data_IF_484624574147
#
_entry.id   IF_484624574147
#
_cell.length_a   1.000
_cell.length_b   1.000
_cell.length_c   1.000
_cell.angle_alpha   90.00
_cell.angle_beta   90.00
_cell.angle_gamma   90.00
#
_symmetry.space_group_name_H-M   'P 1'
#
loop_
_entity.id
_entity.type
_entity.pdbx_description
1 polymer ?
#
# COMPACT_ATOMS: atom_id res chain seq x y z
N UNK A 1 22.45 -13.32 5.27
CA UNK A 1 24.03 -13.45 5.01
C UNK A 1 24.34 -12.25 3.78
N UNK A 2 25.88 -11.83 4.13
CA UNK A 2 25.78 -10.45 2.72
C UNK A 2 26.57 -11.37 1.72
N UNK A 3 26.35 -11.06 0.51
CA UNK A 3 27.02 -11.11 -1.04
C UNK A 3 27.24 -9.79 -1.57
N UNK A 4 28.24 -9.10 -1.02
CA UNK A 4 28.82 -8.17 -1.95
C UNK A 4 28.97 -8.79 -3.54
N UNK A 5 29.15 -8.81 -4.75
CA UNK A 5 29.64 -8.79 -6.07
C UNK A 5 29.43 -10.18 -6.70
N UNK A 6 27.80 -9.62 -7.22
CA UNK A 6 27.40 -9.85 -8.57
C UNK A 6 26.48 -9.04 -9.04
N UNK A 7 26.43 -8.00 -9.57
CA UNK A 7 25.05 -7.49 -10.23
C UNK A 7 24.32 -8.47 -11.29
N UNK A 8 23.49 -9.52 -10.55
CA UNK A 8 22.59 -10.03 -10.87
C UNK A 8 21.58 -8.67 -10.82
N UNK A 9 21.50 -8.37 -12.43
CA UNK A 9 20.32 -7.32 -12.88
C UNK A 9 19.42 -7.79 -13.24
N UNK A 10 18.55 -8.50 -11.89
CA UNK A 10 17.16 -9.47 -11.86
C UNK A 10 16.40 -8.42 -12.77
N UNK A 11 16.32 -8.44 -13.85
CA UNK A 11 15.28 -7.58 -14.66
C UNK A 11 13.57 -8.79 -14.43
N UNK A 12 12.68 -7.75 -14.14
CA UNK A 12 11.33 -7.95 -13.86
C UNK A 12 10.29 -7.17 -14.47
N UNK A 13 9.25 -7.70 -15.31
CA UNK A 13 8.56 -7.32 -16.26
C UNK A 13 7.46 -7.66 -16.20
N UNK A 14 6.31 -6.74 -16.28
CA UNK A 14 4.94 -7.09 -15.83
C UNK A 14 3.84 -6.48 -16.62
N UNK A 15 3.28 -7.34 -17.67
CA UNK A 15 2.04 -6.63 -18.68
C UNK A 15 1.56 -5.61 -18.01
N UNK A 16 0.79 -4.65 -18.80
CA UNK A 16 0.33 -3.77 -18.39
C UNK A 16 -1.39 -4.41 -17.53
N UNK A 17 -2.02 -5.72 -18.87
CA UNK A 17 -2.77 -6.34 -17.91
C UNK A 17 -3.03 -6.47 -16.61
N UNK A 18 -1.68 -6.53 -15.65
CA UNK A 18 -1.66 -6.96 -14.65
C UNK A 18 -1.15 -6.14 -13.79
N UNK A 19 -1.59 -4.72 -14.22
CA UNK A 19 -1.14 -3.42 -13.46
C UNK A 19 -2.80 -3.05 -13.20
N UNK A 20 -3.05 -3.32 -12.19
CA UNK A 20 -4.52 -2.95 -11.48
C UNK A 20 -4.31 -1.15 -10.90
N UNK A 21 -3.26 -0.83 -9.99
CA UNK A 21 -3.53 1.02 -9.99
C UNK A 21 -1.87 1.17 -9.72
N UNK A 22 -1.51 2.32 -9.77
CA UNK A 22 -0.77 3.07 -9.66
C UNK A 22 -1.21 4.63 -8.63
N UNK A 23 0.06 4.81 -7.81
CA UNK A 23 -0.53 5.77 -7.01
C UNK A 23 1.49 6.61 -6.92
N UNK A 24 0.87 7.82 -6.92
CA UNK A 24 2.05 8.59 -6.50
C UNK A 24 2.63 8.12 -4.91
N UNK A 25 3.78 8.20 -4.20
CA UNK A 25 4.41 8.17 -3.01
C UNK A 25 5.41 9.07 -2.55
N UNK A 26 5.81 9.00 -1.16
CA UNK A 26 6.35 9.41 -0.61
C UNK A 26 7.90 8.69 -1.15
N UNK A 27 9.69 8.91 -0.85
CA UNK A 27 10.46 8.17 -0.51
C UNK A 27 11.63 9.34 0.17
N UNK A 28 12.06 8.92 1.23
CA UNK A 28 12.52 9.74 2.38
C UNK A 28 11.94 10.99 3.03
N UNK A 29 10.49 11.24 2.53
CA UNK A 29 9.51 12.04 2.89
C UNK A 29 9.67 13.04 1.60
N UNK A 30 10.20 12.55 0.19
CA UNK A 30 10.47 13.66 -0.97
C UNK A 30 9.04 13.09 -1.76
N UNK A 31 8.28 13.98 -2.67
CA UNK A 31 7.52 13.22 -3.44
C UNK A 31 8.08 13.06 -5.00
N UNK A 32 8.84 11.61 -4.56
CA UNK A 32 10.07 11.46 -5.97
C UNK A 32 9.47 9.65 -5.79
N UNK A 33 8.85 9.25 -5.56
CA UNK A 33 8.41 7.94 -5.60
C UNK A 33 6.60 7.59 -6.29
N UNK A 34 6.53 6.18 -6.73
CA UNK A 34 5.23 5.61 -7.32
C UNK A 34 5.15 4.11 -6.96
N UNK A 35 4.19 4.23 -6.66
CA UNK A 35 3.77 2.47 -6.07
C UNK A 35 2.57 2.00 -7.05
N UNK A 36 3.33 0.79 -7.83
CA UNK A 36 2.41 0.10 -8.86
C UNK A 36 1.84 -1.23 -7.77
N UNK A 37 0.33 -1.42 -8.31
CA UNK A 37 -0.04 -2.51 -7.28
C UNK A 37 -0.58 -3.10 -8.48
N UNK A 38 -0.14 -5.00 -8.52
CA UNK A 38 -0.54 -5.84 -9.38
C UNK A 38 -2.06 -6.50 -9.09
N UNK A 39 -2.86 -7.25 -10.32
CA UNK A 39 -3.88 -7.91 -9.92
C UNK A 39 -3.81 -9.11 -9.01
N UNK A 40 -2.51 -9.78 -8.95
CA UNK A 40 -2.23 -10.87 -7.86
C UNK A 40 -1.29 -10.28 -6.38
N UNK A 41 -1.90 -9.15 -6.27
CA UNK A 41 -1.56 -8.51 -5.14
C UNK A 41 -0.21 -8.67 -4.52
N UNK A 42 0.61 -7.97 -5.35
CA UNK A 42 2.10 -7.89 -5.23
C UNK A 42 2.16 -6.42 -5.33
N UNK A 43 2.79 -5.55 -4.41
CA UNK A 43 3.49 -4.26 -4.95
C UNK A 43 4.49 -3.76 -5.13
N UNK A 44 4.81 -2.81 -5.72
CA UNK A 44 6.09 -2.51 -6.14
C UNK A 44 6.38 -0.77 -6.09
N UNK A 45 7.55 -0.41 -4.98
CA UNK A 45 7.90 0.80 -4.92
C UNK A 45 8.77 0.80 -5.20
N UNK A 46 8.75 2.05 -6.61
CA UNK A 46 9.91 2.83 -7.53
C UNK A 46 10.15 4.13 -7.17
N UNK A 47 10.98 4.32 -6.46
CA UNK A 47 11.97 5.63 -6.46
C UNK A 47 12.79 6.20 -7.57
N UNK A 48 12.46 7.57 -7.66
CA UNK A 48 12.99 8.12 -9.05
C UNK A 48 13.97 9.47 -7.80
N UNK A 49 15.26 9.59 -8.98
CA UNK A 49 16.06 10.47 -8.29
C UNK A 49 15.74 12.14 -8.03
N UNK A 50 14.60 12.40 -9.28
CA UNK A 50 14.04 13.38 -8.69
C UNK A 50 12.44 13.64 -9.15
N UNK A 51 11.32 14.29 -8.60
CA UNK A 51 10.26 14.14 -8.46
C UNK A 51 10.00 14.67 -10.24
N UNK A 52 10.49 15.59 -10.76
CA UNK A 52 10.27 15.83 -12.12
C UNK A 52 9.95 14.47 -13.08
N UNK A 53 11.43 13.29 -12.54
CA UNK A 53 10.99 12.25 -13.22
C UNK A 53 10.33 11.10 -12.95
N UNK A 54 9.73 11.72 -12.05
CA UNK A 54 8.39 10.76 -11.56
C UNK A 54 7.42 11.02 -12.20
N UNK A 55 7.08 12.81 -12.17
CA UNK A 55 6.10 13.12 -12.96
C UNK A 55 6.20 12.91 -14.45
N UNK A 56 7.59 12.65 -14.95
CA UNK A 56 7.63 12.53 -16.60
C UNK A 56 6.93 10.62 -16.76
N UNK A 57 7.61 9.66 -15.86
CA UNK A 57 6.98 8.81 -16.03
C UNK A 57 5.33 8.21 -15.66
N UNK A 58 4.75 9.74 -14.96
CA UNK A 58 3.41 9.12 -14.81
C UNK A 58 2.41 9.43 -15.97
N UNK A 59 3.06 10.67 -16.72
CA UNK A 59 2.87 11.16 -17.36
C UNK A 59 2.86 10.54 -18.44
N UNK A 60 3.89 9.64 -19.14
CA UNK A 60 4.03 8.64 -19.99
C UNK A 60 3.08 7.37 -19.74
N UNK A 61 3.04 6.74 -18.64
CA UNK A 61 2.14 5.91 -18.12
C UNK A 61 0.69 6.58 -18.89
N UNK A 62 0.26 7.49 -18.52
CA UNK A 62 -1.28 7.97 -18.51
C UNK A 62 -1.42 7.45 -20.24
N UNK A 63 -0.54 7.44 -20.71
CA UNK A 63 -0.80 7.48 -22.36
C UNK A 63 -0.67 6.10 -22.83
N UNK A 64 -0.17 5.30 -22.14
CA UNK A 64 -0.82 3.73 -22.13
C UNK A 64 -2.15 3.20 -21.95
N UNK A 65 -2.49 1.83 -23.03
CA UNK A 65 -3.36 1.30 -22.36
C UNK A 65 -3.52 0.27 -21.81
N UNK A 66 -3.96 0.19 -20.39
CA UNK A 66 -4.24 -0.70 -18.98
C UNK A 66 -5.56 -0.93 -18.89
N UNK A 67 -5.93 -2.21 -19.57
CA UNK A 67 -7.41 -2.54 -19.37
C UNK A 67 -8.03 -2.84 -17.81
N UNK A 68 -6.77 -3.26 -17.16
CA UNK A 68 -7.92 -3.19 -15.77
C UNK A 68 -7.46 -2.35 -14.45
N UNK A 69 -7.04 -1.42 -15.12
CA UNK A 69 -6.76 -0.23 -14.49
C UNK A 69 -8.23 0.07 -13.11
N UNK A 70 -8.01 0.13 -11.77
CA UNK A 70 -9.10 0.52 -11.24
C UNK A 70 -8.95 1.90 -10.51
N UNK A 71 -9.78 3.13 -10.66
CA UNK A 71 -9.90 4.37 -10.41
C UNK A 71 -10.05 4.46 -9.01
N UNK A 72 -8.88 5.27 -7.97
CA UNK A 72 -8.56 4.83 -6.97
C UNK A 72 -9.77 4.86 -5.83
N UNK A 73 -9.05 4.51 -4.78
CA UNK A 73 -10.24 4.22 -3.59
C UNK A 73 -10.54 5.45 -3.36
N UNK A 74 -12.15 5.62 -3.01
CA UNK A 74 -12.80 6.57 -2.70
C UNK A 74 -13.18 6.66 -1.13
N UNK A 75 -12.61 7.58 -0.49
CA UNK A 75 -12.73 7.52 1.37
C UNK A 75 -14.12 7.53 1.69
N UNK A 76 -15.44 8.23 0.39
CA UNK A 76 -16.69 8.13 0.97
C UNK A 76 -17.15 6.71 1.14
N UNK A 77 -16.94 5.94 -0.05
CA UNK A 77 -17.49 4.69 -0.23
C UNK A 77 -16.99 3.59 0.75
N UNK A 78 -15.69 3.81 1.11
CA UNK A 78 -14.93 3.19 2.43
C UNK A 78 -15.96 3.09 3.15
N UNK A 79 -15.69 4.35 3.80
CA UNK A 79 -16.48 4.99 5.21
C UNK A 79 -17.82 3.81 5.12
N UNK A 80 -19.04 3.66 3.82
CA UNK A 80 -20.41 3.35 3.87
C UNK A 80 -20.30 1.93 3.67
N UNK A 81 -19.45 1.20 3.17
CA UNK A 81 -19.04 0.17 2.96
C UNK A 81 -18.96 -0.73 4.55
N UNK A 82 -17.71 -0.16 4.77
CA UNK A 82 -16.79 -0.52 6.82
C UNK A 82 -18.68 0.08 7.37
N UNK A 83 -18.84 0.69 7.31
CA UNK A 83 -20.36 1.36 8.89
C UNK A 83 -21.57 0.21 8.16
N UNK A 84 -21.71 -0.32 6.96
CA UNK A 84 -22.88 -1.52 6.46
C UNK A 84 -22.36 -3.26 6.50
N UNK A 85 -20.72 -3.28 6.98
CA UNK A 85 -20.59 -4.24 7.39
C UNK A 85 -20.34 -4.92 6.29
N UNK A 86 -20.09 -4.54 5.15
CA UNK A 86 -19.77 -4.87 3.87
C UNK A 86 -18.31 -5.09 3.81
N UNK A 87 -17.04 -4.57 4.45
CA UNK A 87 -16.38 -4.80 4.71
C UNK A 87 -15.15 -4.78 6.33
N UNK A 88 -14.63 -6.03 6.48
CA UNK A 88 -14.06 -6.11 7.34
C UNK A 88 -13.23 -4.44 8.56
N UNK A 89 -13.26 -4.09 9.81
CA UNK A 89 -12.81 -3.43 10.38
C UNK A 89 -11.07 -3.35 9.92
N UNK A 90 -10.33 -4.72 9.76
CA UNK A 90 -9.06 -4.71 9.01
C UNK A 90 -8.68 -4.33 7.23
N UNK A 91 -9.78 -4.57 6.53
CA UNK A 91 -10.20 -3.83 5.30
C UNK A 91 -9.97 -2.06 4.85
N UNK A 92 -11.03 -1.99 6.16
CA UNK A 92 -11.17 -0.77 6.42
C UNK A 92 -10.19 0.15 6.08
N UNK A 93 -9.32 -0.13 7.79
CA UNK A 93 -8.21 0.53 8.27
C UNK A 93 -6.58 0.11 6.63
N UNK A 94 -6.27 -0.81 5.89
CA UNK A 94 -5.98 -1.05 5.13
C UNK A 94 -6.08 0.00 3.98
N UNK A 95 -7.17 0.14 3.54
CA UNK A 95 -7.55 1.19 2.51
C UNK A 95 -7.50 2.53 2.89
N UNK A 96 -7.56 2.72 4.50
CA UNK A 96 -6.84 4.52 5.01
C UNK A 96 -5.57 4.05 5.34
N UNK A 97 -4.45 3.17 5.60
CA UNK A 97 -3.14 3.23 5.43
C UNK A 97 -2.61 4.03 3.84
N UNK A 98 -3.32 2.64 3.00
CA UNK A 98 -3.28 2.84 1.18
C UNK A 98 -3.60 4.27 0.76
N UNK A 99 -5.02 4.80 1.30
CA UNK A 99 -5.17 6.20 0.95
C UNK A 99 -3.88 7.12 1.62
N UNK A 100 -3.80 7.18 2.58
CA UNK A 100 -2.56 8.14 3.01
C UNK A 100 -0.79 7.84 2.76
N UNK A 101 -1.07 7.28 2.30
CA UNK A 101 0.35 7.05 1.23
C UNK A 101 1.37 5.94 2.20
N UNK A 102 0.58 5.08 2.81
CA UNK A 102 1.53 4.28 3.30
C UNK A 102 1.90 2.85 2.68
N UNK A 103 3.29 1.95 2.61
CA UNK A 103 2.97 1.07 1.95
C UNK A 103 3.94 0.14 2.39
N UNK A 104 4.21 -1.46 2.42
CA UNK A 104 4.58 -2.18 3.03
C UNK A 104 5.91 -2.22 2.38
N UNK A 105 6.14 -1.89 1.66
CA UNK A 105 7.65 -2.03 1.20
C UNK A 105 8.44 -0.41 1.02
N UNK A 106 8.15 0.51 2.35
CA UNK A 106 8.58 1.31 2.57
C UNK A 106 8.66 1.33 4.68
N UNK A 107 9.52 0.82 5.39
CA UNK A 107 9.71 0.69 6.38
C UNK A 107 9.46 1.87 7.35
N UNK A 108 9.35 3.02 6.39
CA UNK A 108 9.43 4.57 7.33
C UNK A 108 8.09 4.77 7.38
N UNK A 109 7.03 4.43 6.56
CA UNK A 109 5.90 4.63 6.30
C UNK A 109 5.18 3.26 6.24
N UNK A 110 5.30 2.45 6.96
CA UNK A 110 4.78 0.83 7.10
C UNK A 110 2.99 1.50 7.04
N UNK A 111 2.19 0.85 7.15
CA UNK A 111 0.86 1.10 7.37
C UNK A 111 0.60 0.80 8.76
N UNK A 112 -0.12 1.48 9.54
CA UNK A 112 -0.69 1.72 11.26
C UNK A 112 -1.94 0.99 11.35
N UNK A 113 -1.97 0.20 12.60
CA UNK A 113 -3.19 -0.58 13.04
C UNK A 113 -2.92 0.03 14.80
N UNK A 114 -4.19 0.36 15.59
CA UNK A 114 -3.89 0.43 16.80
C UNK A 114 -3.91 -0.86 17.38
N UNK A 115 -3.04 -1.01 18.78
CA UNK A 115 -3.70 -1.90 19.63
C UNK A 115 -4.54 -2.06 19.87
N UNK A 116 -5.43 -3.29 20.35
CA UNK A 116 -6.68 -3.31 20.47
C UNK A 116 -7.51 -3.93 21.68
N UNK A 117 -6.44 -4.71 21.88
CA UNK A 117 -5.80 -5.32 23.78
C UNK A 117 -4.98 -4.79 24.28
N UNK A 118 -5.33 -5.02 25.96
CA UNK A 118 -4.95 -4.33 26.39
C UNK A 118 -4.13 -5.23 27.58
N UNK A 119 -4.65 -6.68 27.98
CA UNK A 119 -4.41 -7.47 28.88
C UNK A 119 -3.66 -8.47 27.60
N UNK A 120 -2.24 -8.59 28.13
CA UNK A 120 -1.58 -9.19 27.54
C UNK A 120 -0.76 -10.35 28.14
N UNK A 121 -1.35 -10.47 29.75
CA UNK A 121 -0.67 -11.03 31.18
C UNK A 121 -1.46 -12.52 31.93
N UNK A 122 -2.97 -12.19 31.35
CA UNK A 122 -3.79 -13.16 31.55
C UNK A 122 -3.79 -14.65 30.85
N UNK A 123 -4.13 -15.43 31.59
CA UNK A 123 -3.92 -16.95 30.52
C UNK A 123 -5.27 -16.82 29.69
N UNK A 124 -6.17 -16.57 30.26
CA UNK A 124 -7.34 -16.36 29.48
C UNK A 124 -8.30 -14.91 29.10
N UNK A 125 -8.02 -14.30 27.87
CA UNK A 125 -8.41 -13.19 27.74
C UNK A 125 -9.85 -12.98 27.82
N UNK A 126 -10.71 -12.37 28.42
CA UNK A 126 -11.92 -11.72 28.51
C UNK A 126 -12.54 -10.83 27.71
N UNK A 127 -13.02 -11.26 26.39
CA UNK A 127 -13.46 -10.09 24.94
C UNK A 127 -14.90 -10.04 25.60
N UNK A 128 -15.58 -10.27 26.66
CA UNK A 128 -16.33 -9.52 27.20
C UNK A 128 -16.42 -8.20 28.11
N UNK A 129 -15.06 -8.12 28.91
CA UNK A 129 -14.24 -7.32 29.78
C UNK A 129 -14.36 -5.91 28.97
N UNK A 130 -14.49 -4.86 29.42
CA UNK A 130 -14.04 -3.60 28.52
C UNK A 130 -12.34 -3.30 29.21
N UNK A 131 -11.70 -3.64 29.90
CA UNK A 131 -10.61 -3.63 30.93
C UNK A 131 -9.61 -4.32 29.39
N UNK A 132 -10.17 -5.33 28.96
CA UNK A 132 -9.10 -6.17 27.61
C UNK A 132 -8.97 -4.90 26.58
N UNK A 133 -9.22 -4.28 26.66
CA UNK A 133 -9.54 -3.49 25.55
C UNK A 133 -8.73 -1.72 25.79
#
# INVERSE_FOLDING_TARGET
QVTAGSLDVSSTAWPFENVKEVHNRRFQLQERALEIFLLNGKTYLVAFESSKERDVFVWQLSQCHWPNRVTGDNLSDAVQLWREGLITTWEYLTQLNKMAGRSFNDLMQYPVFPFVLADYTSPVLNLTSPCSF
#
